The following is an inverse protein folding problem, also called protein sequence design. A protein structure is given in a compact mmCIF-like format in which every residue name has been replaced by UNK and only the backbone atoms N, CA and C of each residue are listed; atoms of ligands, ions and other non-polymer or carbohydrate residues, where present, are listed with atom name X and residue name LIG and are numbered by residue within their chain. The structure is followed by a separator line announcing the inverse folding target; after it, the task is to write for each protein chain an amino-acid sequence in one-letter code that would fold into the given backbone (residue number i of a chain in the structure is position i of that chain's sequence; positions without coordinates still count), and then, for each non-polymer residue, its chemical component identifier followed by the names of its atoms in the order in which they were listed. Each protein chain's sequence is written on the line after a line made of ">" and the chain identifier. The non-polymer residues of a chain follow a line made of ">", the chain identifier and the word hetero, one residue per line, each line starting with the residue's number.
data_IF_668198464307
#
_entry.id   IF_668198464307
#
_cell.length_a   1.000
_cell.length_b   1.000
_cell.length_c   1.000
_cell.angle_alpha   90.00
_cell.angle_beta   90.00
_cell.angle_gamma   90.00
#
_symmetry.space_group_name_H-M   'P 1'
#
loop_
_entity.id
_entity.type
_entity.pdbx_description
1 polymer ?
#
# COMPACT_ATOMS: atom_id res chain seq x y z
N UNK A 1 25.54 18.20 7.89
CA UNK A 1 24.46 19.19 8.21
C UNK A 1 23.38 19.27 6.76
N UNK A 2 22.76 18.47 5.88
CA UNK A 2 22.33 18.61 5.04
C UNK A 2 20.76 18.88 4.61
N UNK A 3 20.87 20.57 4.50
CA UNK A 3 19.43 20.92 4.10
C UNK A 3 18.95 20.29 3.12
N UNK A 4 17.32 20.05 3.28
CA UNK A 4 16.40 19.82 2.43
C UNK A 4 15.95 20.61 1.78
N UNK A 5 16.73 21.00 0.25
CA UNK A 5 16.47 21.84 -0.71
C UNK A 5 15.07 21.21 -1.68
N UNK A 6 13.98 22.02 -1.31
CA UNK A 6 12.90 22.34 -1.33
C UNK A 6 12.75 22.85 -3.00
N UNK A 7 13.22 22.06 -4.14
CA UNK A 7 13.36 22.28 -5.01
C UNK A 7 12.05 22.87 -6.11
N UNK A 8 11.44 23.48 -6.07
CA UNK A 8 10.19 23.64 -6.71
C UNK A 8 10.22 24.45 -7.61
N UNK A 9 9.96 24.14 -9.20
CA UNK A 9 10.23 25.11 -10.24
C UNK A 9 8.54 25.33 -10.51
N UNK A 10 8.24 26.59 -10.02
CA UNK A 10 7.05 27.48 -10.61
C UNK A 10 6.82 26.86 -11.62
N UNK A 11 5.82 25.70 -11.36
CA UNK A 11 4.73 25.24 -12.27
C UNK A 11 3.34 25.99 -11.98
N UNK A 12 3.13 27.10 -13.03
CA UNK A 12 2.09 27.70 -12.86
C UNK A 12 1.19 26.82 -12.57
N UNK A 13 -0.05 27.55 -11.88
CA UNK A 13 -0.94 26.77 -11.05
C UNK A 13 -1.73 26.62 -12.60
N UNK A 14 -1.97 25.52 -13.24
CA UNK A 14 -3.42 25.74 -14.17
C UNK A 14 -4.97 25.48 -13.00
N UNK A 15 -5.12 26.50 -13.71
CA UNK A 15 -6.60 26.55 -12.42
C UNK A 15 -7.40 25.57 -12.78
N UNK A 16 -7.28 24.31 -13.76
CA UNK A 16 -8.33 23.54 -13.35
C UNK A 16 -7.74 22.00 -13.04
N UNK A 17 -6.42 22.08 -12.66
CA UNK A 17 -5.14 21.05 -11.90
C UNK A 17 -5.92 20.21 -10.62
N UNK A 18 -6.84 19.52 -10.64
CA UNK A 18 -7.10 18.71 -9.77
C UNK A 18 -5.71 18.61 -8.42
N UNK A 19 -5.92 18.77 -7.43
CA UNK A 19 -4.91 18.81 -6.53
C UNK A 19 -4.77 17.28 -6.10
N UNK A 20 -5.21 16.72 -6.73
CA UNK A 20 -5.34 15.12 -6.78
C UNK A 20 -4.48 14.16 -7.55
N UNK A 21 -3.66 15.16 -9.07
CA UNK A 21 -3.04 14.71 -9.59
C UNK A 21 -1.50 15.23 -9.69
N UNK A 22 -1.45 16.36 -8.35
CA UNK A 22 0.24 16.98 -8.35
C UNK A 22 0.91 15.73 -7.75
N UNK A 23 2.17 16.14 -8.11
CA UNK A 23 3.52 14.89 -7.31
C UNK A 23 3.59 14.90 -6.06
N UNK A 24 3.21 14.54 -4.83
CA UNK A 24 3.74 14.74 -3.57
C UNK A 24 5.11 14.95 -3.54
N UNK A 25 5.19 15.77 -2.70
CA UNK A 25 6.59 16.28 -2.33
C UNK A 25 7.02 14.96 -0.89
N UNK A 26 8.14 14.65 -0.53
CA UNK A 26 8.73 13.78 0.46
C UNK A 26 7.96 13.87 1.65
N UNK A 27 7.91 15.03 1.92
CA UNK A 27 7.22 15.32 3.55
C UNK A 27 5.74 15.70 3.31
N UNK A 28 5.28 15.82 2.37
CA UNK A 28 3.76 14.95 2.21
C UNK A 28 3.60 13.56 2.00
N UNK A 29 4.59 13.26 1.70
CA UNK A 29 4.77 11.24 1.81
C UNK A 29 4.62 11.07 3.15
N UNK A 30 5.67 11.53 3.98
CA UNK A 30 5.96 11.38 5.02
C UNK A 30 4.65 11.42 6.22
N UNK A 31 3.86 12.93 6.24
CA UNK A 31 2.87 13.08 7.07
C UNK A 31 1.56 12.18 6.63
N UNK A 32 1.76 11.99 4.91
CA UNK A 32 0.69 10.87 4.91
C UNK A 32 0.57 9.69 5.18
N UNK A 33 1.79 9.08 5.21
CA UNK A 33 2.18 7.97 5.89
C UNK A 33 2.16 7.89 7.26
N UNK A 34 1.99 8.77 8.27
CA UNK A 34 2.12 8.73 9.87
C UNK A 34 0.66 8.71 10.14
N UNK A 35 0.03 9.73 9.08
CA UNK A 35 -1.72 10.06 9.31
C UNK A 35 -2.42 8.56 9.32
N UNK A 36 -1.32 7.62 7.82
CA UNK A 36 -1.89 6.33 7.75
C UNK A 36 -2.01 5.30 9.15
N UNK A 37 -0.94 5.28 9.76
CA UNK A 37 -0.45 4.22 10.63
C UNK A 37 -1.06 4.45 12.12
N UNK A 38 -1.40 6.37 12.23
CA UNK A 38 -2.30 6.63 13.34
C UNK A 38 -3.83 5.99 13.27
N UNK A 39 -4.07 6.37 11.88
CA UNK A 39 -5.80 5.90 11.34
C UNK A 39 -5.54 3.82 11.92
N UNK A 40 -4.67 3.40 11.42
CA UNK A 40 -4.81 1.85 11.14
C UNK A 40 -4.46 1.74 12.97
N UNK A 41 -3.74 2.27 13.65
CA UNK A 41 -3.52 1.94 15.02
C UNK A 41 -4.68 2.36 16.16
N UNK A 42 -5.42 3.56 15.86
CA UNK A 42 -6.42 3.23 16.48
C UNK A 42 -7.71 2.28 15.94
N UNK A 43 -7.50 2.07 14.69
CA UNK A 43 -9.12 0.99 14.71
C UNK A 43 -8.39 -0.58 15.42
N UNK A 44 -7.37 -1.03 15.62
CA UNK A 44 -6.69 -1.90 15.81
C UNK A 44 -7.39 -1.83 17.12
N UNK A 45 -7.02 -0.87 17.89
CA UNK A 45 -7.58 -0.33 19.32
C UNK A 45 -8.86 -0.49 19.55
N UNK A 46 -9.44 -0.09 18.82
CA UNK A 46 -11.22 -0.39 18.34
C UNK A 46 -11.53 -1.80 18.55
N UNK A 47 -11.06 -2.94 17.45
CA UNK A 47 -10.97 -3.80 17.21
C UNK A 47 -10.67 -5.03 18.53
N UNK A 48 -9.45 -4.65 19.16
CA UNK A 48 -9.38 -5.70 20.35
C UNK A 48 -9.92 -5.46 21.17
N UNK A 49 -10.80 -4.22 21.27
CA UNK A 49 -11.63 -4.09 22.69
C UNK A 49 -12.89 -4.34 22.27
N UNK A 50 -13.19 -4.88 21.12
CA UNK A 50 -14.44 -5.67 20.60
C UNK A 50 -15.32 -6.84 21.14
N UNK A 51 -16.40 -7.00 22.07
CA UNK A 51 -17.12 -8.11 22.24
C UNK A 51 -17.06 -9.09 21.14
N UNK A 52 -17.09 -10.46 21.80
CA UNK A 52 -17.29 -11.52 20.34
C UNK A 52 -18.83 -11.60 19.96
N UNK A 53 -18.97 -11.13 18.58
CA UNK A 53 -20.28 -10.83 17.92
C UNK A 53 -20.94 -9.57 17.91
N UNK A 54 -19.76 -8.59 18.02
CA UNK A 54 -20.08 -6.95 17.50
C UNK A 54 -18.95 -6.86 15.99
N UNK A 55 -20.05 -5.89 15.74
CA UNK A 55 -19.98 -5.54 14.15
C UNK A 55 -18.33 -5.04 13.81
N UNK A 56 -17.91 -4.85 13.66
CA UNK A 56 -16.13 -4.76 13.33
C UNK A 56 -16.12 -3.83 12.58
N UNK A 57 -15.70 -2.11 12.98
CA UNK A 57 -15.71 -1.01 12.50
C UNK A 57 -14.78 -1.48 10.75
N UNK A 58 -15.38 -0.61 10.01
CA UNK A 58 -14.60 -0.50 8.76
C UNK A 58 -13.16 -0.29 9.01
N UNK A 59 -12.24 -0.66 8.58
CA UNK A 59 -10.81 -0.54 8.53
C UNK A 59 -10.37 0.29 7.38
N UNK A 60 -9.37 1.16 7.89
CA UNK A 60 -9.67 2.30 7.54
C UNK A 60 -8.19 2.48 6.29
N UNK A 61 -9.08 2.79 5.01
CA UNK A 61 -8.50 3.25 3.75
C UNK A 61 -7.10 3.76 3.48
N UNK A 62 -5.48 3.17 3.49
CA UNK A 62 -4.84 4.08 3.23
C UNK A 62 -4.87 5.27 2.13
N UNK A 63 -4.52 6.63 2.94
CA UNK A 63 -4.51 7.89 2.11
C UNK A 63 -4.26 7.51 0.32
N UNK A 64 -4.89 8.25 -0.75
CA UNK A 64 -4.70 8.06 -1.99
C UNK A 64 -3.28 8.89 -2.15
N UNK A 65 -2.31 8.68 -2.82
CA UNK A 65 -1.04 9.12 -2.67
C UNK A 65 -1.00 9.73 -4.13
N UNK A 66 -1.17 10.51 -5.04
CA UNK A 66 -1.10 11.25 -6.46
C UNK A 66 0.22 10.73 -6.71
N UNK A 67 0.58 10.21 -8.12
CA UNK A 67 1.94 9.74 -8.42
C UNK A 67 2.60 8.29 -8.15
N UNK A 68 1.64 7.97 -7.11
CA UNK A 68 2.33 6.99 -6.66
C UNK A 68 1.22 5.82 -7.25
N UNK A 69 1.67 5.39 -8.27
CA UNK A 69 1.03 3.82 -9.01
C UNK A 69 1.42 2.62 -8.18
N UNK A 70 -0.07 2.38 -7.46
CA UNK A 70 0.29 0.84 -6.93
C UNK A 70 0.38 -0.43 -7.88
N UNK A 71 1.14 -0.77 -8.19
CA UNK A 71 1.70 -2.19 -9.06
C UNK A 71 0.76 -2.70 -8.53
N UNK A 72 -0.15 -2.92 -9.16
CA UNK A 72 -1.35 -4.29 -9.28
C UNK A 72 0.00 -5.78 -9.19
N UNK A 73 -0.26 -6.47 -8.16
CA UNK A 73 0.11 -7.59 -7.73
C UNK A 73 -0.46 -8.85 -9.34
N UNK A 74 0.67 -8.93 -10.12
CA UNK A 74 0.47 -10.14 -10.41
C UNK A 74 0.06 -11.44 -10.18
N UNK A 75 -1.12 -11.83 -10.75
CA UNK A 75 -1.94 -13.06 -10.64
C UNK A 75 -0.55 -14.15 -10.78
N UNK A 76 -0.29 -15.38 -9.73
CA UNK A 76 0.35 -16.32 -9.98
C UNK A 76 0.09 -17.37 -11.17
N UNK A 77 0.72 -17.70 -11.92
CA UNK A 77 0.42 -18.56 -12.48
C UNK A 77 0.05 -19.85 -11.85
N UNK A 78 -0.70 -20.60 -12.76
CA UNK A 78 -1.95 -22.12 -11.51
C UNK A 78 -0.36 -23.18 -11.39
N UNK A 79 0.59 -22.72 -12.52
CA UNK A 79 1.48 -24.33 -12.10
C UNK A 79 2.77 -23.85 -10.69
N UNK A 80 3.03 -22.16 -10.58
CA UNK A 80 3.63 -22.12 -9.53
C UNK A 80 2.64 -22.20 -8.17
N UNK A 81 1.69 -21.44 -8.52
CA UNK A 81 0.54 -22.07 -7.13
C UNK A 81 0.43 -23.52 -6.74
N UNK A 82 0.11 -24.34 -7.46
CA UNK A 82 0.39 -25.76 -7.30
C UNK A 82 1.86 -26.48 -6.73
N UNK A 83 3.02 -25.86 -7.01
CA UNK A 83 4.30 -26.32 -6.44
C UNK A 83 4.35 -25.41 -5.41
N UNK A 84 3.62 -24.39 -5.10
CA UNK A 84 3.78 -23.77 -3.58
C UNK A 84 2.94 -24.68 -2.69
N UNK A 85 1.89 -24.48 -3.08
CA UNK A 85 0.93 -25.48 -2.59
C UNK A 85 1.30 -26.88 -1.98
N UNK A 86 2.02 -27.50 -2.85
CA UNK A 86 2.78 -29.04 -2.39
C UNK A 86 3.81 -28.84 -1.72
N UNK A 87 4.37 -27.56 -1.81
CA UNK A 87 5.67 -27.39 -0.80
C UNK A 87 5.66 -27.21 0.31
N UNK A 88 4.36 -26.26 0.19
CA UNK A 88 3.83 -26.34 1.84
C UNK A 88 3.43 -27.57 3.21
N UNK A 89 2.69 -27.86 1.83
CA UNK A 89 2.03 -29.68 2.73
C UNK A 89 3.55 -30.16 2.93
N UNK A 90 4.69 -29.99 2.99
CA UNK A 90 5.86 -30.74 2.95
C UNK A 90 6.31 -32.34 1.65
N UNK A 91 5.81 -31.94 0.85
CA UNK A 91 5.86 -32.43 -0.32
C UNK A 91 6.88 -32.04 -0.98
N UNK A 92 8.11 -32.68 -1.58
CA UNK A 92 9.14 -31.86 -2.89
C UNK A 92 8.73 -32.28 -3.99
N UNK A 93 7.74 -31.49 -4.66
CA UNK A 93 7.58 -31.43 -6.25
C UNK A 93 8.58 -30.92 -6.71
N UNK A 94 8.65 -31.47 -8.05
CA UNK A 94 9.95 -31.41 -8.90
C UNK A 94 9.76 -29.80 -9.52
N UNK A 95 10.99 -28.95 -9.56
CA UNK A 95 10.85 -27.68 -9.45
C UNK A 95 10.03 -27.34 -10.83
N UNK A 96 9.23 -26.09 -11.04
CA UNK A 96 8.74 -25.79 -11.80
C UNK A 96 9.37 -25.04 -13.25
N UNK A 97 9.04 -25.93 -14.65
CA UNK A 97 9.87 -25.12 -15.54
C UNK A 97 9.61 -23.34 -15.39
N UNK A 98 11.00 -23.07 -16.20
CA UNK A 98 11.02 -21.08 -15.86
C UNK A 98 10.05 -21.56 -16.72
N UNK A 99 9.42 -19.85 -16.73
CA UNK A 99 8.00 -19.08 -17.38
C UNK A 99 8.96 -18.79 -18.65
N UNK A 100 7.76 -19.53 -19.63
CA UNK A 100 7.72 -18.81 -21.21
C UNK A 100 7.51 -17.68 -21.49
#
# INVERSE_FOLDING_TARGET
>A
MTLLRVNRPEQVADSDADPADGQWSQLELLIAMLLDETRFTRWEAAVSRLAKGEKKPKEPEPTPRPGVTTKRRKALPPHVAEFLFEHMNGNTPALPPPAA
#
